data_IF_202048367068
#
_entry.id   IF_202048367068
#
_cell.length_a   1.000
_cell.length_b   1.000
_cell.length_c   1.000
_cell.angle_alpha   90.00
_cell.angle_beta   90.00
_cell.angle_gamma   90.00
#
_symmetry.space_group_name_H-M   'P 1'
#
loop_
_entity.id
_entity.type
_entity.pdbx_description
1 polymer ?
2 non-polymer ?
3 non-polymer ?
4 water ?
#
# COMPACT_ATOMS: atom_id res chain seq x y z
N UNK A 1 -28.41 15.64 -30.18
CA UNK A 1 -27.47 14.66 -29.57
C UNK A 1 -26.89 15.19 -28.26
N UNK A 2 -26.31 14.30 -27.45
CA UNK A 2 -25.72 14.75 -26.20
C UNK A 2 -24.42 15.41 -26.60
N UNK A 3 -24.22 16.62 -26.12
CA UNK A 3 -23.02 17.37 -26.45
C UNK A 3 -22.15 17.55 -25.22
N UNK A 4 -21.12 16.72 -25.09
CA UNK A 4 -20.21 16.81 -23.95
C UNK A 4 -19.24 17.94 -24.27
N UNK A 5 -19.27 19.01 -23.48
CA UNK A 5 -18.38 20.16 -23.70
C UNK A 5 -16.91 19.74 -23.61
N UNK A 6 -16.03 20.44 -24.35
CA UNK A 6 -14.60 20.12 -24.32
C UNK A 6 -14.05 20.08 -22.88
N UNK A 7 -14.53 20.96 -22.01
CA UNK A 7 -14.01 20.95 -20.64
C UNK A 7 -14.45 19.71 -19.89
N UNK A 8 -15.62 19.18 -20.21
CA UNK A 8 -16.08 17.98 -19.53
C UNK A 8 -15.34 16.76 -20.12
N UNK A 9 -15.02 16.82 -21.41
CA UNK A 9 -14.27 15.73 -22.03
C UNK A 9 -12.89 15.66 -21.37
N UNK A 10 -12.39 16.82 -20.96
CA UNK A 10 -11.10 16.92 -20.30
C UNK A 10 -11.22 16.30 -18.90
N UNK A 11 -12.33 16.58 -18.23
CA UNK A 11 -12.55 16.02 -16.91
C UNK A 11 -12.64 14.51 -17.02
N UNK A 12 -13.32 14.03 -18.05
CA UNK A 12 -13.46 12.58 -18.23
C UNK A 12 -12.08 11.94 -18.43
N UNK A 13 -11.21 12.64 -19.15
CA UNK A 13 -9.87 12.13 -19.39
C UNK A 13 -9.08 12.11 -18.10
N UNK A 14 -9.20 13.17 -17.30
CA UNK A 14 -8.47 13.23 -16.04
C UNK A 14 -9.01 12.17 -15.09
N UNK A 15 -10.31 11.90 -15.15
CA UNK A 15 -10.91 10.90 -14.28
C UNK A 15 -10.25 9.55 -14.57
N UNK A 16 -10.06 9.24 -15.85
CA UNK A 16 -9.41 8.00 -16.23
C UNK A 16 -7.94 7.99 -15.78
N UNK A 17 -7.27 9.15 -15.83
CA UNK A 17 -5.87 9.22 -15.39
C UNK A 17 -5.79 8.93 -13.90
N UNK A 18 -6.73 9.48 -13.13
CA UNK A 18 -6.76 9.24 -11.69
C UNK A 18 -7.03 7.77 -11.41
N UNK A 19 -7.91 7.16 -12.20
CA UNK A 19 -8.24 5.75 -12.00
C UNK A 19 -7.01 4.88 -12.20
N UNK A 20 -6.22 5.20 -13.23
CA UNK A 20 -5.01 4.43 -13.48
C UNK A 20 -4.02 4.67 -12.34
N UNK A 21 -3.93 5.92 -11.88
CA UNK A 21 -3.03 6.26 -10.78
C UNK A 21 -3.45 5.51 -9.50
N UNK A 22 -4.75 5.42 -9.25
CA UNK A 22 -5.24 4.72 -8.05
C UNK A 22 -4.93 3.22 -8.16
N UNK A 23 -5.10 2.67 -9.35
CA UNK A 23 -4.81 1.27 -9.57
C UNK A 23 -3.35 0.99 -9.14
N UNK A 24 -2.44 1.87 -9.53
CA UNK A 24 -1.03 1.70 -9.18
C UNK A 24 -0.81 1.80 -7.67
N UNK A 25 -1.37 2.84 -7.06
CA UNK A 25 -1.22 3.04 -5.62
C UNK A 25 -1.73 1.82 -4.86
N UNK A 26 -2.85 1.28 -5.32
CA UNK A 26 -3.44 0.11 -4.68
C UNK A 26 -2.51 -1.10 -4.84
N UNK A 27 -1.90 -1.24 -6.01
CA UNK A 27 -0.97 -2.34 -6.21
C UNK A 27 0.25 -2.14 -5.30
N UNK A 28 0.69 -0.90 -5.11
CA UNK A 28 1.83 -0.66 -4.25
C UNK A 28 1.46 -0.97 -2.82
N UNK A 29 0.24 -0.58 -2.43
CA UNK A 29 -0.24 -0.82 -1.08
C UNK A 29 -0.33 -2.33 -0.81
N UNK A 30 -0.86 -3.08 -1.77
CA UNK A 30 -1.01 -4.52 -1.61
C UNK A 30 0.33 -5.25 -1.53
N UNK A 31 1.34 -4.76 -2.24
CA UNK A 31 2.63 -5.41 -2.14
C UNK A 31 3.15 -5.18 -0.71
N UNK A 32 3.05 -3.95 -0.22
CA UNK A 32 3.49 -3.66 1.14
C UNK A 32 2.71 -4.50 2.17
N UNK A 33 1.40 -4.62 1.96
CA UNK A 33 0.54 -5.39 2.87
C UNK A 33 0.93 -6.86 2.92
N UNK A 34 1.32 -7.42 1.77
CA UNK A 34 1.71 -8.82 1.70
C UNK A 34 3.00 -9.04 2.50
N UNK A 35 3.97 -8.16 2.27
CA UNK A 35 5.23 -8.23 2.98
C UNK A 35 5.01 -8.07 4.47
N UNK A 36 4.09 -7.19 4.83
CA UNK A 36 3.81 -6.95 6.25
C UNK A 36 3.19 -8.20 6.88
N UNK A 37 2.31 -8.86 6.15
CA UNK A 37 1.66 -10.05 6.66
C UNK A 37 2.69 -11.15 6.86
N UNK A 38 3.58 -11.32 5.89
CA UNK A 38 4.61 -12.33 6.00
C UNK A 38 5.54 -12.04 7.18
N UNK A 39 5.92 -10.78 7.35
CA UNK A 39 6.82 -10.43 8.46
C UNK A 39 6.16 -10.69 9.81
N UNK A 40 4.88 -10.37 9.93
CA UNK A 40 4.17 -10.58 11.19
C UNK A 40 4.08 -12.08 11.49
N UNK A 41 3.85 -12.88 10.45
CA UNK A 41 3.77 -14.34 10.60
C UNK A 41 5.12 -14.88 11.07
N UNK A 42 6.20 -14.38 10.48
CA UNK A 42 7.54 -14.79 10.86
C UNK A 42 7.84 -14.41 12.31
N UNK A 43 7.45 -13.20 12.72
CA UNK A 43 7.70 -12.75 14.09
C UNK A 43 6.93 -13.61 15.08
N UNK A 44 5.68 -13.90 14.73
CA UNK A 44 4.81 -14.71 15.56
C UNK A 44 5.51 -16.04 15.82
N UNK A 45 6.00 -16.66 14.74
CA UNK A 45 6.68 -17.94 14.85
C UNK A 45 7.97 -17.88 15.63
N UNK A 46 8.78 -16.85 15.40
CA UNK A 46 10.04 -16.77 16.12
C UNK A 46 9.78 -16.50 17.61
N UNK A 47 8.77 -15.70 17.90
CA UNK A 47 8.49 -15.40 19.29
C UNK A 47 8.03 -16.62 20.07
N UNK A 48 7.49 -17.62 19.37
CA UNK A 48 7.03 -18.84 20.05
C UNK A 48 8.16 -19.79 20.42
N UNK A 49 9.38 -19.52 19.94
CA UNK A 49 10.53 -20.37 20.24
C UNK A 49 11.05 -20.21 21.67
N UNK A 50 11.69 -21.27 22.22
CA UNK A 50 12.21 -21.14 23.58
C UNK A 50 13.35 -20.12 23.50
N UNK A 51 13.55 -19.36 24.57
CA UNK A 51 14.58 -18.32 24.59
C UNK A 51 15.99 -18.77 24.19
N UNK A 52 16.29 -20.04 24.41
CA UNK A 52 17.62 -20.57 24.10
C UNK A 52 17.66 -21.29 22.75
N UNK A 53 16.60 -21.13 21.96
CA UNK A 53 16.54 -21.79 20.66
C UNK A 53 17.68 -21.32 19.79
N UNK A 54 18.23 -22.22 18.99
CA UNK A 54 19.31 -21.86 18.08
C UNK A 54 18.70 -21.16 16.85
N UNK A 55 19.25 -20.01 16.47
CA UNK A 55 18.74 -19.27 15.31
C UNK A 55 19.88 -18.78 14.42
N UNK A 56 19.72 -18.95 13.10
CA UNK A 56 20.70 -18.47 12.12
C UNK A 56 19.95 -17.50 11.22
N UNK A 57 20.67 -16.57 10.61
CA UNK A 57 20.02 -15.63 9.71
C UNK A 57 20.79 -15.61 8.40
N UNK A 58 20.12 -15.22 7.33
CA UNK A 58 20.78 -15.16 6.04
C UNK A 58 21.23 -13.74 5.76
N UNK A 59 22.42 -13.61 5.18
CA UNK A 59 22.97 -12.31 4.81
C UNK A 59 23.38 -12.53 3.37
N UNK A 60 22.46 -12.23 2.46
CA UNK A 60 22.75 -12.47 1.05
C UNK A 60 22.79 -13.98 0.88
N UNK A 61 23.89 -14.48 0.34
CA UNK A 61 24.03 -15.92 0.13
C UNK A 61 24.71 -16.57 1.33
N UNK A 62 24.97 -15.79 2.38
CA UNK A 62 25.64 -16.32 3.56
C UNK A 62 24.67 -16.61 4.70
N UNK A 63 25.11 -17.45 5.63
CA UNK A 63 24.30 -17.82 6.78
C UNK A 63 25.16 -17.66 8.01
N UNK A 64 24.71 -16.84 8.96
CA UNK A 64 25.47 -16.66 10.20
C UNK A 64 24.58 -16.89 11.42
N UNK A 65 25.21 -17.16 12.54
CA UNK A 65 24.43 -17.43 13.73
C UNK A 65 23.92 -16.11 14.32
N UNK A 66 22.71 -16.13 14.86
CA UNK A 66 22.16 -14.95 15.52
C UNK A 66 21.51 -15.48 16.79
N UNK A 67 20.56 -14.76 17.38
CA UNK A 67 19.88 -15.25 18.57
C UNK A 67 18.40 -14.95 18.44
N UNK A 68 17.59 -15.56 19.30
CA UNK A 68 16.17 -15.31 19.25
C UNK A 68 15.86 -13.84 19.43
N UNK A 69 16.43 -13.22 20.47
CA UNK A 69 16.17 -11.80 20.72
C UNK A 69 16.57 -10.88 19.58
N UNK A 70 17.70 -11.16 18.94
CA UNK A 70 18.12 -10.32 17.84
C UNK A 70 17.22 -10.46 16.61
N UNK A 71 16.78 -11.68 16.33
CA UNK A 71 15.91 -11.90 15.18
C UNK A 71 14.56 -11.23 15.41
N UNK A 72 14.06 -11.32 16.63
CA UNK A 72 12.79 -10.71 17.00
C UNK A 72 12.90 -9.20 16.80
N UNK A 73 13.98 -8.61 17.29
CA UNK A 73 14.18 -7.17 17.16
C UNK A 73 14.21 -6.72 15.71
N UNK A 74 14.97 -7.44 14.89
CA UNK A 74 15.08 -7.10 13.48
C UNK A 74 13.74 -7.25 12.76
N UNK A 75 12.92 -8.21 13.19
CA UNK A 75 11.61 -8.40 12.58
C UNK A 75 10.67 -7.28 13.03
N UNK A 76 10.77 -6.88 14.29
CA UNK A 76 9.93 -5.78 14.77
C UNK A 76 10.23 -4.52 13.96
N UNK A 77 11.51 -4.30 13.70
CA UNK A 77 11.89 -3.13 12.93
C UNK A 77 11.35 -3.19 11.50
N UNK A 78 11.40 -4.37 10.90
CA UNK A 78 10.89 -4.53 9.55
C UNK A 78 9.40 -4.22 9.53
N UNK A 79 8.69 -4.73 10.52
CA UNK A 79 7.25 -4.49 10.62
C UNK A 79 6.97 -3.01 10.85
N UNK A 80 7.75 -2.39 11.72
CA UNK A 80 7.59 -0.96 12.01
C UNK A 80 7.70 -0.21 10.69
N UNK A 81 8.75 -0.50 9.93
CA UNK A 81 9.00 0.14 8.65
C UNK A 81 7.86 -0.03 7.65
N UNK A 82 7.40 -1.26 7.49
CA UNK A 82 6.33 -1.55 6.56
C UNK A 82 5.03 -0.86 6.95
N UNK A 83 4.76 -0.76 8.24
CA UNK A 83 3.54 -0.08 8.67
C UNK A 83 3.60 1.42 8.37
N UNK A 84 4.78 2.02 8.49
CA UNK A 84 4.91 3.44 8.18
C UNK A 84 4.65 3.61 6.68
N UNK A 85 5.19 2.69 5.88
CA UNK A 85 5.02 2.76 4.44
C UNK A 85 3.58 2.52 4.05
N UNK A 86 2.95 1.56 4.72
CA UNK A 86 1.56 1.24 4.44
C UNK A 86 0.67 2.45 4.71
N UNK A 87 0.88 3.12 5.83
CA UNK A 87 0.07 4.29 6.15
C UNK A 87 0.20 5.39 5.12
N UNK A 88 1.42 5.66 4.66
CA UNK A 88 1.62 6.70 3.66
C UNK A 88 0.85 6.38 2.38
N UNK A 89 0.92 5.12 1.95
CA UNK A 89 0.20 4.70 0.74
C UNK A 89 -1.31 4.79 0.93
N UNK A 90 -1.80 4.46 2.12
CA UNK A 90 -3.23 4.54 2.41
C UNK A 90 -3.65 6.01 2.39
N UNK A 91 -2.76 6.91 2.80
CA UNK A 91 -3.10 8.34 2.76
C UNK A 91 -3.19 8.78 1.30
N UNK A 92 -2.28 8.29 0.45
CA UNK A 92 -2.33 8.64 -0.97
C UNK A 92 -3.62 8.07 -1.59
N UNK A 93 -3.95 6.83 -1.23
CA UNK A 93 -5.16 6.19 -1.74
C UNK A 93 -6.42 6.98 -1.38
N UNK A 94 -6.53 7.37 -0.12
CA UNK A 94 -7.68 8.15 0.35
C UNK A 94 -7.78 9.46 -0.42
N UNK A 95 -6.64 10.11 -0.67
CA UNK A 95 -6.64 11.35 -1.43
C UNK A 95 -7.17 11.11 -2.84
N UNK A 96 -6.75 10.00 -3.45
CA UNK A 96 -7.19 9.71 -4.81
C UNK A 96 -8.68 9.40 -4.87
N UNK A 97 -9.18 8.68 -3.87
CA UNK A 97 -10.60 8.36 -3.85
C UNK A 97 -11.42 9.64 -3.73
N UNK A 98 -10.92 10.60 -2.96
CA UNK A 98 -11.64 11.85 -2.79
C UNK A 98 -11.62 12.66 -4.08
N UNK A 99 -10.49 12.66 -4.78
CA UNK A 99 -10.44 13.41 -6.04
C UNK A 99 -11.38 12.78 -7.06
N UNK A 100 -11.43 11.44 -7.08
CA UNK A 100 -12.31 10.72 -8.00
C UNK A 100 -13.77 11.02 -7.67
N UNK A 101 -14.07 11.11 -6.38
CA UNK A 101 -15.44 11.41 -5.93
C UNK A 101 -15.83 12.82 -6.37
N UNK A 102 -14.97 13.78 -6.08
CA UNK A 102 -15.24 15.16 -6.44
C UNK A 102 -15.29 15.39 -7.95
N UNK A 103 -14.40 14.76 -8.71
CA UNK A 103 -14.43 14.96 -10.15
C UNK A 103 -15.64 14.28 -10.77
N UNK A 104 -16.04 13.13 -10.23
CA UNK A 104 -17.20 12.43 -10.76
C UNK A 104 -18.44 13.31 -10.54
N UNK A 105 -18.50 13.96 -9.39
CA UNK A 105 -19.64 14.83 -9.07
C UNK A 105 -19.68 16.03 -10.00
N UNK A 106 -18.52 16.59 -10.33
CA UNK A 106 -18.47 17.75 -11.21
C UNK A 106 -18.93 17.38 -12.61
N UNK A 107 -18.51 16.21 -13.09
CA UNK A 107 -18.92 15.76 -14.42
C UNK A 107 -20.44 15.57 -14.46
N UNK A 108 -20.99 14.93 -13.44
CA UNK A 108 -22.43 14.68 -13.40
C UNK A 108 -23.23 15.97 -13.32
N UNK A 109 -22.69 16.95 -12.59
CA UNK A 109 -23.35 18.24 -12.47
C UNK A 109 -23.30 18.97 -13.81
N UNK A 110 -22.16 18.90 -14.49
CA UNK A 110 -22.03 19.58 -15.77
C UNK A 110 -22.93 19.00 -16.85
N UNK A 111 -23.10 17.68 -16.85
CA UNK A 111 -23.92 17.00 -17.85
C UNK A 111 -25.40 16.84 -17.49
N UNK A 112 -25.78 17.28 -16.30
CA UNK A 112 -27.16 17.16 -15.84
C UNK A 112 -28.10 17.99 -16.71
N UNK A 113 -29.21 17.38 -17.16
CA UNK A 113 -30.17 18.11 -17.99
C UNK A 113 -30.63 19.39 -17.28
N UNK A 114 -30.85 20.47 -18.04
CA UNK A 114 -31.28 21.75 -17.46
C UNK A 114 -32.70 21.73 -16.88
X LIG B 1 2.04 10.74 3.11
X LIG B 1 3.08 10.14 3.51
X LIG B 1 1.27 11.25 3.86
X LIG B 1 1.83 10.80 1.63
X LIG B 1 1.46 12.19 1.09
X LIG B 1 0.23 12.62 1.73
X LIG B 1 2.58 13.26 1.43
X LIG B 1 2.26 14.74 1.00
X LIG B 1 1.34 15.17 0.30
X LIG B 1 3.17 15.51 1.51
X LIG B 1 1.02 12.30 -0.42
X LIG B 1 -0.10 12.49 -0.89
X LIG B 1 2.09 12.15 -1.10
X LIG C 1 6.62 8.93 7.07
X LIG C 1 5.45 8.86 7.90
X LIG C 1 6.27 8.57 5.62
X LIG C 1 5.53 9.64 5.02
X LIG C 1 7.56 8.28 4.83
X LIG C 1 7.78 9.28 3.81
X LIG D 1 0.35 10.48 -6.30
X LIG D 1 1.73 10.59 -6.61
X LIG D 1 -0.37 9.82 -7.46
X LIG D 1 -0.75 8.50 -7.07
X LIG D 1 -1.60 10.65 -7.80
X LIG D 1 -2.65 9.81 -8.26
X LIG E 1 -1.99 17.08 -3.62
X LIG E 1 -3.20 16.30 -3.65
X LIG E 1 -1.22 16.80 -2.32
X LIG E 1 -0.73 15.46 -2.34
X LIG E 1 -0.04 17.78 -2.21
X LIG E 1 0.65 17.56 -0.98
X LIG F 1 20.77 -18.84 19.13
X LIG F 1 21.88 -19.02 18.26
X LIG F 1 21.20 -18.90 20.61
X LIG F 1 22.36 -18.09 20.83
X LIG F 1 21.43 -20.35 21.04
X LIG F 1 21.30 -20.46 22.46
X LIG G 1 23.89 -24.22 9.46
X LIG G 1 22.94 -24.36 8.41
X LIG G 1 23.92 -25.49 10.31
X LIG G 1 22.59 -25.79 10.75
X LIG G 1 24.84 -25.31 11.52
X LIG G 1 24.98 -26.55 12.21
#
# INVERSE_FOLDING_TARGET
MQNIPPQVQAMLGQLESYQQQLQLVVQQKQKVQLELTEAKKALDEIESLPDDAVVYKTVGTLIVKTTKDKAVAELKEKIETLEVRLNALERQEKKLNEKLKELTAQIQSALRPPTAG
CIT C1 O1 O2 C2 C3 O7 C4 C5 O3 O4 C6 O5 O6
GOL C1 O1 C2 O2 C3 O3
GOL C1 O1 C2 O2 C3 O3
GOL C1 O1 C2 O2 C3 O3
GOL C1 O1 C2 O2 C3 O3
GOL C1 O1 C2 O2 C3 O3
#
